data_IF_304183516265
#
_entry.id   IF_304183516265
#
_cell.length_a   1.000
_cell.length_b   1.000
_cell.length_c   1.000
_cell.angle_alpha   90.00
_cell.angle_beta   90.00
_cell.angle_gamma   90.00
#
_symmetry.space_group_name_H-M   'P 1'
#
loop_
_entity.id
_entity.type
_entity.pdbx_description
1 polymer ?
#
# COMPACT_ATOMS: atom_id res chain seq x y z
N UNK A 1 -11.97 -0.53 -9.05
CA UNK A 1 -12.98 -1.97 -9.53
C UNK A 1 -14.42 -1.20 -9.34
N UNK A 2 -14.54 -0.09 -7.93
CA UNK A 2 -16.06 0.60 -8.12
C UNK A 2 -15.66 1.78 -8.73
N UNK A 3 -14.62 2.31 -8.86
CA UNK A 3 -14.12 3.59 -9.60
C UNK A 3 -14.51 3.56 -11.26
N UNK A 4 -15.05 2.18 -11.78
CA UNK A 4 -15.05 1.41 -13.22
C UNK A 4 -16.15 0.95 -13.29
N UNK A 5 -16.86 0.63 -12.37
CA UNK A 5 -18.20 -0.14 -12.38
C UNK A 5 -19.53 0.63 -11.66
N UNK A 6 -19.23 1.43 -10.78
CA UNK A 6 -20.33 2.66 -10.00
C UNK A 6 -21.27 3.09 -10.81
N UNK A 7 -21.10 3.44 -12.37
CA UNK A 7 -21.77 3.96 -13.06
C UNK A 7 -22.69 3.13 -14.12
N UNK A 8 -22.61 1.67 -13.84
CA UNK A 8 -22.40 0.43 -14.42
C UNK A 8 -24.27 0.15 -13.66
N UNK A 9 -24.52 1.10 -12.38
CA UNK A 9 -25.00 0.15 -11.14
C UNK A 9 -26.72 1.32 -11.56
N UNK A 10 -27.58 0.30 -12.01
CA UNK A 10 -28.48 0.84 -11.98
C UNK A 10 -29.92 0.99 -10.80
N UNK A 11 -30.13 1.63 -10.29
CA UNK A 11 -31.17 2.34 -9.22
C UNK A 11 -32.87 2.20 -9.96
N UNK A 12 -33.55 2.28 -8.73
CA UNK A 12 -34.98 2.28 -8.86
C UNK A 12 -35.60 3.29 -7.78
N UNK A 13 -36.00 4.31 -7.36
CA UNK A 13 -37.59 5.12 -6.74
C UNK A 13 -38.27 4.24 -6.31
N UNK A 14 -38.37 3.19 -4.94
CA UNK A 14 -39.48 2.68 -4.62
C UNK A 14 -40.79 3.41 -4.94
N UNK A 15 -41.78 2.81 -5.88
CA UNK A 15 -43.31 3.17 -5.44
C UNK A 15 -44.04 4.01 -5.65
N UNK A 16 -43.56 5.64 -6.13
CA UNK A 16 -43.43 6.96 -6.33
C UNK A 16 -43.19 6.95 -7.55
N UNK A 17 -44.07 8.00 -8.77
CA UNK A 17 -44.10 8.09 -10.24
C UNK A 17 -43.56 9.76 -10.03
N UNK A 18 -42.07 10.03 -10.44
CA UNK A 18 -41.57 10.85 -10.70
C UNK A 18 -40.05 10.11 -10.72
N UNK A 19 -38.96 11.28 -11.82
CA UNK A 19 -37.98 11.13 -12.18
C UNK A 19 -37.51 12.08 -10.81
N UNK A 20 -36.51 11.10 -10.00
CA UNK A 20 -35.88 12.19 -8.86
C UNK A 20 -34.35 11.92 -9.10
N UNK A 21 -33.81 13.01 -9.23
CA UNK A 21 -31.89 13.17 -9.38
C UNK A 21 -32.02 12.81 -7.73
N UNK A 22 -31.28 11.95 -7.17
CA UNK A 22 -30.52 12.06 -5.71
C UNK A 22 -29.60 12.10 -6.48
N UNK A 23 -28.89 13.24 -6.41
CA UNK A 23 -26.91 13.27 -5.83
C UNK A 23 -26.42 13.05 -5.09
N UNK A 24 -25.95 11.65 -5.43
CA UNK A 24 -24.63 11.07 -4.58
C UNK A 24 -23.81 11.66 -4.35
N UNK A 25 -23.01 12.81 -3.43
CA UNK A 25 -21.98 13.18 -3.58
C UNK A 25 -21.08 12.26 -3.32
N UNK A 26 -19.74 12.38 -3.89
CA UNK A 26 -18.64 11.31 -3.59
C UNK A 26 -19.10 9.76 -4.42
N UNK A 27 -19.44 10.29 -5.31
CA UNK A 27 -19.38 8.91 -6.62
C UNK A 27 -18.32 9.20 -7.35
N UNK A 28 -17.38 7.58 -7.83
CA UNK A 28 -16.19 8.07 -8.33
C UNK A 28 -16.40 8.84 -10.36
N UNK A 29 -16.49 9.32 -10.44
CA UNK A 29 -16.30 10.43 -11.73
C UNK A 29 -15.98 9.51 -12.75
N UNK A 30 -17.45 10.17 -13.50
CA UNK A 30 -17.48 10.29 -14.70
C UNK A 30 -18.52 11.72 -14.41
N UNK A 31 -17.57 13.00 -14.83
CA UNK A 31 -18.58 13.84 -14.88
C UNK A 31 -19.86 14.80 -14.18
N UNK A 32 -20.57 13.76 -13.25
CA UNK A 32 -21.39 14.02 -12.55
C UNK A 32 -21.55 13.38 -11.08
N UNK A 33 -21.01 14.06 -10.44
CA UNK A 33 -21.56 13.28 -8.87
C UNK A 33 -22.93 13.31 -8.55
N UNK A 34 -23.55 12.88 -9.32
CA UNK A 34 -24.86 12.09 -9.52
C UNK A 34 -25.24 11.10 -10.25
N UNK A 35 -26.12 9.81 -9.22
CA UNK A 35 -26.03 8.65 -9.78
C UNK A 35 -27.87 9.04 -10.18
N UNK A 36 -28.13 9.60 -11.68
CA UNK A 36 -30.03 9.40 -11.53
C UNK A 36 -30.53 8.15 -11.54
N UNK A 37 -31.16 7.85 -10.82
CA UNK A 37 -32.54 6.57 -10.43
C UNK A 37 -33.56 6.79 -11.31
N UNK A 38 -33.12 6.95 -12.82
CA UNK A 38 -34.27 7.54 -13.59
C UNK A 38 -35.24 6.28 -14.34
N UNK A 39 -34.53 4.86 -13.27
CA UNK A 39 -35.13 3.80 -14.12
C UNK A 39 -36.51 3.40 -14.01
N UNK A 40 -37.52 2.62 -14.71
CA UNK A 40 -38.91 2.03 -14.16
C UNK A 40 -39.00 0.65 -14.16
N UNK A 41 -37.79 0.12 -14.40
CA UNK A 41 -37.72 -1.05 -14.22
C UNK A 41 -37.91 -1.81 -12.55
N UNK A 42 -38.63 -2.54 -12.58
CA UNK A 42 -38.74 -3.41 -11.13
C UNK A 42 -37.28 -4.15 -10.59
N UNK A 43 -37.57 -3.52 -9.12
CA UNK A 43 -36.84 -4.12 -8.09
C UNK A 43 -36.13 -5.34 -8.21
N UNK A 44 -35.28 -5.91 -8.29
CA UNK A 44 -34.80 -7.39 -8.30
C UNK A 44 -33.41 -7.92 -8.89
N UNK A 45 -32.99 -9.32 -8.34
CA UNK A 45 -31.90 -9.97 -9.12
C UNK A 45 -32.27 -9.79 -10.71
N UNK A 46 -31.26 -9.20 -11.09
CA UNK A 46 -30.70 -8.50 -12.45
C UNK A 46 -31.17 -7.88 -13.09
N UNK A 47 -31.87 -6.84 -12.05
CA UNK A 47 -32.94 -5.30 -12.81
C UNK A 47 -32.24 -4.32 -11.18
N UNK A 48 -32.96 -3.13 -11.62
CA UNK A 48 -32.35 -2.30 -10.45
C UNK A 48 -32.62 -2.35 -9.40
N UNK A 49 -31.84 -1.74 -8.85
CA UNK A 49 -31.37 -1.95 -7.21
C UNK A 49 -32.01 -0.63 -6.39
N UNK A 50 -32.41 -0.85 -4.78
CA UNK A 50 -33.23 0.13 -4.32
C UNK A 50 -31.96 1.26 -4.18
N UNK A 51 -32.82 2.36 -3.90
CA UNK A 51 -31.73 3.47 -3.74
C UNK A 51 -31.37 3.19 -1.95
N UNK A 52 -31.81 2.92 -0.67
CA UNK A 52 -31.34 2.36 0.36
C UNK A 52 -29.95 1.85 0.03
N UNK A 53 -30.26 0.26 -0.53
CA UNK A 53 -28.93 -0.84 -0.68
C UNK A 53 -27.78 -0.06 -1.49
N UNK A 54 -28.11 0.87 -2.51
CA UNK A 54 -27.69 1.71 -3.27
C UNK A 54 -26.39 2.29 -2.00
N UNK A 55 -27.24 3.16 -1.23
CA UNK A 55 -26.47 3.99 -0.23
C UNK A 55 -25.71 3.06 0.52
N UNK A 56 -25.86 1.84 0.82
CA UNK A 56 -25.13 1.16 1.85
C UNK A 56 -24.31 0.59 1.06
N UNK A 57 -24.26 -0.01 -0.35
CA UNK A 57 -22.99 -0.36 -1.61
C UNK A 57 -21.97 0.89 -1.34
N UNK A 58 -22.53 2.04 -1.42
CA UNK A 58 -21.89 2.96 -1.51
C UNK A 58 -20.92 3.31 -0.82
N UNK A 59 -20.94 2.92 0.86
CA UNK A 59 -20.71 3.58 2.32
C UNK A 59 -19.58 2.19 2.63
N UNK A 60 -20.01 1.40 1.89
CA UNK A 60 -18.95 -0.08 2.68
C UNK A 60 -17.73 0.02 1.01
N UNK A 61 -18.23 0.57 -0.17
CA UNK A 61 -16.99 0.81 -1.21
C UNK A 61 -16.19 1.86 -1.11
N UNK A 62 -16.91 3.06 0.26
CA UNK A 62 -15.95 4.22 -0.05
C UNK A 62 -14.88 3.85 1.17
N UNK A 63 -15.22 3.15 2.50
CA UNK A 63 -14.60 2.60 3.31
C UNK A 63 -13.50 1.59 2.78
N UNK A 64 -13.68 0.43 2.53
CA UNK A 64 -12.83 -0.11 1.94
C UNK A 64 -11.85 0.38 0.76
N UNK A 65 -11.98 1.51 -0.18
CA UNK A 65 -10.94 2.13 -0.72
C UNK A 65 -10.30 3.09 0.31
N UNK A 66 -10.92 3.75 1.31
CA UNK A 66 -10.24 4.21 1.98
C UNK A 66 -8.90 3.63 2.91
N UNK A 67 -9.16 2.49 3.55
CA UNK A 67 -8.57 1.32 3.94
C UNK A 67 -7.35 0.98 2.88
N UNK A 68 -7.72 0.99 1.42
CA UNK A 68 -6.86 -0.02 1.16
C UNK A 68 -5.64 1.25 0.46
N UNK A 69 -6.36 2.50 0.32
CA UNK A 69 -5.55 3.55 0.52
C UNK A 69 -4.37 3.72 1.83
N UNK A 70 -4.96 3.92 2.64
CA UNK A 70 -4.46 3.19 3.74
C UNK A 70 -3.25 2.18 3.82
N UNK A 71 -3.36 1.13 3.68
CA UNK A 71 -2.50 0.46 3.79
C UNK A 71 -1.48 0.05 2.95
N UNK A 72 -1.69 0.68 1.79
CA UNK A 72 -0.97 0.85 0.82
C UNK A 72 0.04 2.19 1.18
N UNK A 73 -0.04 3.30 1.27
CA UNK A 73 0.94 3.98 2.35
C UNK A 73 1.69 3.51 3.05
N UNK A 74 0.97 3.07 4.15
CA UNK A 74 1.61 2.26 5.37
C UNK A 74 2.95 1.36 4.96
N UNK A 75 2.51 0.47 3.81
CA UNK A 75 3.55 -0.51 3.21
C UNK A 75 4.83 0.15 2.05
N UNK A 76 4.16 1.22 1.62
CA UNK A 76 5.19 2.08 1.45
C UNK A 76 6.11 2.42 1.90
N UNK A 77 5.65 3.08 3.18
CA UNK A 77 6.67 3.78 4.15
C UNK A 77 7.69 2.94 5.05
N UNK A 78 7.07 1.30 5.51
CA UNK A 78 7.66 0.50 5.96
C UNK A 78 8.56 0.19 4.81
N UNK A 79 8.30 -0.32 3.68
CA UNK A 79 9.40 -0.65 2.57
C UNK A 79 10.63 0.51 2.38
N UNK A 80 10.67 1.64 2.42
CA UNK A 80 11.55 2.85 2.43
C UNK A 80 11.97 2.46 3.36
N UNK A 81 11.76 2.36 4.56
CA UNK A 81 12.08 1.50 6.06
C UNK A 81 13.07 0.45 6.35
N UNK A 82 12.88 -0.47 5.46
CA UNK A 82 13.85 -1.75 5.21
C UNK A 82 14.42 -1.15 4.18
N UNK A 83 14.53 -0.66 3.20
CA UNK A 83 15.00 -0.17 2.28
C UNK A 83 16.76 0.60 3.06
N UNK A 84 16.21 1.62 3.59
CA UNK A 84 17.21 2.44 4.65
C UNK A 84 17.92 1.50 5.66
N UNK A 85 17.61 0.27 6.22
CA UNK A 85 17.74 -0.34 7.18
C UNK A 85 18.80 -1.51 6.63
N UNK A 86 18.09 -1.80 5.41
CA UNK A 86 19.43 -2.92 4.91
C UNK A 86 20.65 -1.93 4.30
N UNK A 87 21.23 -0.64 4.01
CA UNK A 87 21.70 -0.15 3.52
C UNK A 87 22.61 0.43 4.46
N UNK A 88 21.75 0.40 5.80
CA UNK A 88 23.00 0.33 6.80
C UNK A 88 23.29 -0.84 7.44
N UNK A 89 22.79 -1.89 7.11
CA UNK A 89 23.20 -2.95 7.70
C UNK A 89 24.37 -3.59 6.64
N UNK A 90 24.43 -2.98 5.68
CA UNK A 90 25.41 -3.23 4.44
C UNK A 90 26.79 -2.74 4.69
N UNK A 91 26.72 -0.86 4.92
CA UNK A 91 27.93 -0.78 5.79
C UNK A 91 28.59 -1.27 6.79
N UNK A 92 27.67 -1.45 7.97
CA UNK A 92 27.92 -2.05 9.21
C UNK A 92 28.77 -3.23 8.48
N UNK A 93 28.10 -4.31 8.03
CA UNK A 93 28.95 -5.51 7.83
C UNK A 93 30.23 -5.40 6.87
N UNK A 94 30.60 -3.89 6.07
CA UNK A 94 31.69 -3.68 5.19
C UNK A 94 32.73 -3.30 6.44
N UNK A 95 32.44 -2.51 7.60
CA UNK A 95 33.05 -2.19 8.43
C UNK A 95 33.68 -3.25 9.53
N UNK A 96 32.69 -4.23 9.77
CA UNK A 96 33.35 -5.23 10.43
C UNK A 96 34.19 -6.27 9.76
N UNK A 97 33.75 -6.61 8.20
CA UNK A 97 35.07 -7.05 7.43
C UNK A 97 35.91 -6.50 7.47
N UNK A 98 36.39 -4.92 7.12
CA UNK A 98 37.46 -4.32 7.63
C UNK A 98 38.25 -4.30 8.68
N UNK A 99 37.40 -4.67 9.69
CA UNK A 99 38.05 -4.46 11.26
C UNK A 99 38.17 -6.01 11.31
N UNK A 100 37.91 -7.19 10.82
CA UNK A 100 38.61 -8.37 11.11
C UNK A 100 39.87 -8.37 9.65
N UNK A 101 40.45 -7.64 8.53
CA UNK A 101 41.18 -7.80 8.30
C UNK A 101 42.26 -7.20 8.83
N UNK A 102 42.10 -6.22 9.47
CA UNK A 102 43.11 -5.59 10.87
C UNK A 102 43.76 -6.20 11.41
N UNK A 103 42.65 -7.04 12.18
CA UNK A 103 42.99 -8.19 12.83
C UNK A 103 44.01 -9.02 12.35
N UNK A 104 43.84 -9.48 11.45
CA UNK A 104 44.96 -10.84 10.69
C UNK A 104 45.93 -10.28 10.26
N UNK A 105 45.84 -9.10 9.81
CA UNK A 105 47.45 -8.14 9.52
C UNK A 105 47.76 -7.65 10.88
N UNK A 106 47.73 -7.25 11.97
CA UNK A 106 48.18 -7.07 13.40
C UNK A 106 48.80 -8.55 13.96
N UNK A 107 47.89 -9.72 13.62
CA UNK A 107 48.81 -11.23 14.29
C UNK A 107 49.89 -11.29 13.71
N UNK A 108 50.10 -11.76 11.96
CA UNK A 108 50.73 -11.55 10.97
C UNK A 108 52.37 -10.82 11.17
N UNK A 109 52.06 -9.24 12.13
CA UNK A 109 52.78 -8.71 12.22
C UNK A 109 53.90 -8.64 13.55
N UNK A 110 53.05 -9.32 14.41
CA UNK A 110 53.12 -9.97 16.08
C UNK A 110 54.06 -10.93 15.63
N UNK A 111 53.83 -12.20 15.06
CA UNK A 111 54.65 -13.34 14.58
C UNK A 111 55.71 -12.95 13.67
N UNK A 112 55.94 -11.66 13.18
CA UNK A 112 57.02 -11.48 11.86
C UNK A 112 57.99 -10.82 12.93
N UNK A 113 57.74 -10.22 13.83
CA UNK A 113 58.24 -9.17 14.97
C UNK A 113 59.26 -10.34 15.78
N UNK A 114 58.11 -11.35 16.89
CA UNK A 114 58.77 -12.43 17.45
C UNK A 114 59.61 -13.09 16.27
N UNK A 115 59.86 -13.46 15.24
CA UNK A 115 60.79 -14.26 14.48
C UNK A 115 62.30 -13.45 14.21
N UNK A 116 62.06 -11.82 13.93
CA UNK A 116 63.39 -11.54 14.18
C UNK A 116 63.54 -11.28 15.91
N UNK A 117 62.94 -11.25 16.40
CA UNK A 117 63.78 -11.05 17.96
C UNK A 117 64.31 -12.32 18.52
N UNK A 118 63.70 -13.74 17.66
CA UNK A 118 64.60 -14.86 17.84
C UNK A 118 65.53 -15.00 17.50
N UNK A 119 65.88 -14.39 15.67
CA UNK A 119 67.08 -14.23 14.93
C UNK A 119 67.81 -13.74 15.70
N UNK A 120 67.78 -12.53 16.04
CA UNK A 120 68.81 -11.28 16.76
C UNK A 120 68.97 -12.29 18.05
N UNK A 121 68.91 -13.66 18.87
CA UNK A 121 69.68 -14.02 19.66
C UNK A 121 70.15 -14.86 19.59
N UNK A 122 70.53 -15.33 18.59
CA UNK A 122 71.11 -16.49 17.70
C UNK A 122 72.77 -15.70 17.39
#
# INVERSE_FOLDING_TARGET
MWNGIGYAVMCRKGNGSGSSNMNFEDQPRQESAAVQCNRYEAIGKDKSMSIENFKKLNEACQIIQAASKNRRARWLERSKTLARMRARKAVIIQVMALHGAFQEIAITCTRFLALISLLSKT
#
